data_IF_643553057835
#
_entry.id   IF_643553057835
#
_cell.length_a   1.000
_cell.length_b   1.000
_cell.length_c   1.000
_cell.angle_alpha   90.00
_cell.angle_beta   90.00
_cell.angle_gamma   90.00
#
_symmetry.space_group_name_H-M   'P 1'
#
loop_
_entity.id
_entity.type
_entity.pdbx_description
1 polymer ?
#
# COMPACT_ATOMS: atom_id res chain seq x y z
N UNK A 1 39.25 -9.25 -11.75
CA UNK A 1 37.73 -8.60 -12.08
C UNK A 1 37.83 -7.55 -11.81
N UNK A 2 37.31 -6.42 -12.82
CA UNK A 2 36.97 -5.25 -11.96
C UNK A 2 36.24 -5.30 -11.12
N UNK A 3 36.64 -4.30 -10.08
CA UNK A 3 35.89 -4.23 -8.35
C UNK A 3 33.86 -3.39 -8.95
N UNK A 4 33.20 -4.22 -8.57
CA UNK A 4 31.92 -3.82 -8.70
C UNK A 4 31.66 -2.49 -8.00
N UNK A 5 31.08 -1.68 -8.43
CA UNK A 5 30.73 -0.61 -7.95
C UNK A 5 29.21 -0.58 -7.58
N UNK A 6 28.84 0.01 -6.18
CA UNK A 6 27.50 -0.22 -5.49
C UNK A 6 26.56 0.92 -6.26
N UNK A 7 25.72 0.15 -6.76
CA UNK A 7 24.49 1.16 -7.15
C UNK A 7 23.76 0.94 -6.04
N UNK A 8 22.45 1.37 -6.03
CA UNK A 8 21.14 1.33 -4.98
C UNK A 8 19.89 1.13 -6.27
N UNK A 9 19.18 0.07 -5.71
CA UNK A 9 18.10 -0.13 -6.07
C UNK A 9 16.97 -0.06 -5.03
N UNK A 10 15.76 1.32 -5.31
CA UNK A 10 14.99 1.76 -4.85
C UNK A 10 13.53 1.34 -5.21
N UNK A 11 13.00 1.29 -4.23
CA UNK A 11 11.06 0.86 -4.56
C UNK A 11 10.64 2.89 -5.68
N UNK A 12 9.30 2.34 -5.36
CA UNK A 12 8.53 3.77 -6.10
C UNK A 12 8.73 4.96 -5.29
N UNK A 13 8.30 4.35 -3.49
CA UNK A 13 8.25 5.51 -2.81
C UNK A 13 9.29 6.54 -2.84
N UNK A 14 10.73 5.80 -2.74
CA UNK A 14 12.11 6.70 -2.37
C UNK A 14 12.31 7.29 -3.72
N UNK A 15 11.81 6.59 -4.81
CA UNK A 15 12.04 7.32 -6.27
C UNK A 15 11.45 8.62 -6.41
N UNK A 16 10.08 8.76 -5.79
CA UNK A 16 9.24 9.94 -5.70
C UNK A 16 9.83 11.00 -4.87
N UNK A 17 10.37 10.48 -3.62
CA UNK A 17 11.04 11.44 -2.81
C UNK A 17 12.78 12.45 -3.25
N UNK A 18 12.77 11.99 -4.65
CA UNK A 18 14.33 12.24 -5.03
C UNK A 18 14.11 12.85 -6.31
N UNK A 19 12.74 13.04 -6.61
CA UNK A 19 12.10 13.70 -7.82
C UNK A 19 11.79 15.41 -7.37
N UNK A 20 11.67 15.94 -6.30
CA UNK A 20 11.81 17.32 -5.91
C UNK A 20 13.12 17.84 -5.46
N UNK A 21 14.17 17.24 -5.90
CA UNK A 21 15.57 17.41 -6.14
C UNK A 21 16.40 18.08 -7.47
N UNK A 22 17.63 18.16 -7.13
CA UNK A 22 18.81 18.27 -8.69
C UNK A 22 18.67 16.71 -8.91
N UNK A 23 17.81 16.13 -9.82
CA UNK A 23 18.55 14.68 -10.28
C UNK A 23 17.71 14.24 -11.13
N UNK A 24 18.95 13.81 -12.25
CA UNK A 24 19.31 13.60 -12.99
C UNK A 24 18.63 11.74 -13.86
N UNK A 25 17.18 11.97 -14.46
CA UNK A 25 16.55 10.63 -14.54
C UNK A 25 16.94 10.31 -16.29
N UNK A 26 17.24 9.28 -16.45
CA UNK A 26 17.75 8.39 -17.18
C UNK A 26 17.19 7.19 -17.81
N UNK A 27 16.71 7.28 -18.48
CA UNK A 27 15.57 6.24 -19.49
C UNK A 27 16.39 5.13 -20.70
N UNK A 28 16.64 4.21 -20.20
CA UNK A 28 17.34 3.21 -21.34
C UNK A 28 16.40 2.34 -22.44
N UNK A 29 15.07 2.34 -22.61
CA UNK A 29 14.37 2.40 -23.12
C UNK A 29 14.42 2.74 -24.80
N UNK A 30 13.65 1.49 -25.42
CA UNK A 30 13.49 2.41 -26.88
C UNK A 30 12.95 3.58 -27.20
N UNK A 31 13.62 4.46 -28.06
CA UNK A 31 13.21 6.15 -28.55
C UNK A 31 11.52 5.78 -28.77
N UNK A 32 10.88 4.19 -29.24
CA UNK A 32 9.14 4.94 -29.29
C UNK A 32 8.38 4.69 -28.09
N UNK A 33 9.58 3.44 -27.13
CA UNK A 33 8.70 3.97 -25.58
C UNK A 33 8.64 5.11 -24.75
N UNK A 34 10.00 5.80 -24.89
CA UNK A 34 10.49 6.95 -24.42
C UNK A 34 9.39 7.97 -25.10
N UNK A 35 8.90 7.98 -26.19
CA UNK A 35 8.06 9.24 -27.03
C UNK A 35 6.81 8.44 -26.71
N UNK A 36 6.24 7.36 -26.41
CA UNK A 36 4.98 7.36 -25.61
C UNK A 36 4.59 7.69 -24.72
N UNK A 37 5.63 7.32 -23.68
CA UNK A 37 5.32 7.63 -22.33
C UNK A 37 6.79 7.54 -21.18
N UNK A 38 6.90 8.54 -20.22
CA UNK A 38 8.04 8.77 -19.58
C UNK A 38 7.67 9.13 -18.19
N UNK A 39 8.81 8.94 -17.59
CA UNK A 39 9.03 9.98 -16.38
C UNK A 39 9.18 11.11 -16.41
N UNK A 40 8.45 12.52 -16.42
CA UNK A 40 8.77 13.72 -16.59
C UNK A 40 10.34 14.06 -15.80
N UNK A 41 10.76 14.75 -17.23
CA UNK A 41 11.93 15.26 -17.01
C UNK A 41 13.07 13.92 -17.27
N UNK A 42 12.33 13.15 -18.16
CA UNK A 42 13.61 11.95 -17.88
C UNK A 42 14.29 12.02 -19.44
N UNK A 43 15.40 12.11 -19.66
CA UNK A 43 15.67 11.94 -20.82
C UNK A 43 16.53 10.56 -21.24
N UNK A 44 16.38 10.36 -22.40
CA UNK A 44 16.24 8.41 -22.95
C UNK A 44 18.38 8.65 -23.39
N UNK A 45 18.42 7.74 -22.91
CA UNK A 45 20.01 6.90 -23.12
C UNK A 45 20.14 6.27 -23.69
N UNK A 46 21.43 5.78 -24.21
CA UNK A 46 22.14 4.40 -24.11
C UNK A 46 23.38 4.52 -24.46
N UNK A 47 24.20 3.11 -24.63
CA UNK A 47 25.34 3.42 -24.58
C UNK A 47 26.20 4.25 -25.54
N UNK A 48 25.21 4.06 -26.91
CA UNK A 48 26.26 5.00 -27.76
C UNK A 48 26.21 6.54 -27.60
N UNK A 49 25.38 6.76 -26.42
CA UNK A 49 25.25 8.39 -26.61
C UNK A 49 25.25 8.79 -24.83
N UNK A 50 25.87 7.74 -23.90
CA UNK A 50 26.07 8.03 -23.09
C UNK A 50 27.26 9.52 -22.54
N UNK A 51 28.40 9.34 -23.26
CA UNK A 51 29.49 10.73 -22.95
C UNK A 51 28.93 11.56 -23.26
N UNK A 52 28.14 12.30 -24.05
CA UNK A 52 27.53 13.49 -24.77
C UNK A 52 26.08 13.67 -24.18
N UNK A 53 25.46 12.78 -23.32
CA UNK A 53 24.34 12.72 -22.12
C UNK A 53 24.85 13.42 -20.79
N UNK A 54 26.06 13.03 -20.80
CA UNK A 54 26.21 12.97 -19.43
C UNK A 54 27.79 14.29 -18.80
N UNK A 55 27.53 15.39 -19.97
CA UNK A 55 29.18 15.95 -20.25
C UNK A 55 28.21 17.04 -19.76
N UNK A 56 28.93 17.84 -18.60
CA UNK A 56 28.65 18.98 -17.75
C UNK A 56 27.82 18.70 -16.83
N UNK A 57 26.99 17.17 -16.54
CA UNK A 57 26.41 17.21 -15.05
C UNK A 57 27.32 16.59 -14.29
N UNK A 58 27.50 17.40 -12.98
CA UNK A 58 28.12 17.40 -12.23
C UNK A 58 28.35 16.11 -11.15
N UNK A 59 29.58 15.13 -10.58
CA UNK A 59 29.28 14.36 -10.63
C UNK A 59 28.54 13.99 -9.22
N UNK A 60 28.29 14.79 -8.08
CA UNK A 60 28.11 14.52 -7.06
C UNK A 60 26.44 14.51 -7.31
N UNK A 61 25.84 14.95 -8.78
CA UNK A 61 24.18 14.98 -9.24
C UNK A 61 24.10 13.63 -9.21
N UNK A 62 22.90 13.14 -8.01
CA UNK A 62 21.87 11.82 -8.11
C UNK A 62 21.19 11.59 -9.54
N UNK A 63 21.65 10.34 -10.38
CA UNK A 63 20.84 9.57 -11.10
C UNK A 63 20.15 8.44 -10.52
N UNK A 64 18.68 8.95 -11.03
CA UNK A 64 18.05 7.57 -11.18
C UNK A 64 18.07 7.04 -13.08
N UNK A 65 17.97 5.64 -13.01
CA UNK A 65 17.97 5.05 -14.11
C UNK A 65 16.64 3.96 -14.38
N UNK A 66 16.38 3.86 -15.28
CA UNK A 66 15.19 2.77 -15.33
C UNK A 66 15.26 1.95 -16.79
N UNK A 67 14.40 1.26 -16.73
CA UNK A 67 14.08 0.54 -18.01
C UNK A 67 12.63 -0.25 -18.14
N UNK A 68 12.58 -1.25 -18.90
CA UNK A 68 10.96 -1.40 -19.11
C UNK A 68 10.52 -2.17 -18.08
N UNK A 69 11.44 -3.24 -17.34
CA UNK A 69 10.96 -4.38 -16.06
C UNK A 69 12.15 -4.37 -15.89
N UNK A 70 11.81 -4.26 -13.96
CA UNK A 70 13.32 -4.56 -13.17
C UNK A 70 13.98 -3.33 -13.21
N UNK A 71 15.35 -3.83 -13.02
CA UNK A 71 16.85 -2.66 -12.91
C UNK A 71 17.65 -2.13 -14.31
N UNK A 72 17.63 -1.07 -14.37
CA UNK A 72 18.34 -1.16 -15.29
C UNK A 72 19.64 -1.51 -15.24
N UNK A 73 19.96 -2.23 -16.67
CA UNK A 73 20.98 -3.34 -16.41
C UNK A 73 22.63 -3.27 -15.67
N UNK A 74 23.63 -3.71 -14.88
CA UNK A 74 24.40 -3.74 -14.30
C UNK A 74 25.20 -2.60 -15.09
N UNK A 75 25.75 -3.14 -16.53
CA UNK A 75 26.34 -2.53 -17.82
C UNK A 75 26.62 -0.80 -16.60
N UNK A 76 24.81 -0.53 -16.68
CA UNK A 76 24.93 1.49 -16.92
C UNK A 76 24.86 2.02 -15.49
N UNK A 77 24.96 0.78 -14.69
CA UNK A 77 25.62 1.57 -13.31
C UNK A 77 26.55 1.82 -13.16
N UNK A 78 27.80 0.45 -14.13
CA UNK A 78 29.15 0.35 -13.81
C UNK A 78 29.85 1.41 -15.14
N UNK A 79 29.27 1.68 -15.94
CA UNK A 79 29.55 3.02 -16.98
C UNK A 79 29.09 4.27 -15.94
N UNK A 80 28.03 4.85 -15.31
CA UNK A 80 28.48 5.97 -14.22
C UNK A 80 28.98 6.04 -13.52
N UNK A 81 29.46 5.34 -13.49
CA UNK A 81 30.61 5.11 -12.08
C UNK A 81 32.05 5.25 -12.95
N UNK A 82 32.59 4.49 -14.00
CA UNK A 82 33.45 4.78 -14.76
C UNK A 82 33.36 6.23 -15.05
N UNK A 83 32.39 7.20 -14.92
CA UNK A 83 32.11 8.57 -15.27
C UNK A 83 31.97 9.45 -14.26
N UNK A 84 32.65 8.48 -12.96
CA UNK A 84 32.62 9.47 -11.71
C UNK A 84 31.29 10.06 -10.87
N UNK A 85 30.40 9.04 -11.10
CA UNK A 85 29.16 9.49 -10.27
C UNK A 85 29.13 8.61 -9.05
N UNK A 86 28.56 9.15 -7.97
CA UNK A 86 28.84 8.05 -6.78
C UNK A 86 27.17 7.80 -6.11
N UNK A 87 26.37 8.70 -6.93
CA UNK A 87 25.04 8.34 -6.08
C UNK A 87 23.96 7.80 -7.55
N UNK A 88 24.08 6.54 -7.70
CA UNK A 88 23.69 5.92 -8.99
C UNK A 88 22.08 5.01 -8.28
N UNK A 89 20.89 5.32 -8.65
CA UNK A 89 19.85 4.70 -8.02
C UNK A 89 19.29 3.76 -9.09
N UNK A 90 19.06 2.98 -9.02
CA UNK A 90 18.05 1.92 -10.38
C UNK A 90 16.69 2.04 -9.71
N UNK A 91 15.82 2.10 -10.45
CA UNK A 91 14.44 1.78 -10.10
C UNK A 91 13.52 0.35 -10.33
N UNK A 92 13.26 -0.11 -9.02
CA UNK A 92 12.83 -1.59 -9.31
C UNK A 92 11.57 -2.24 -9.47
N UNK A 93 11.36 -2.78 -10.41
CA UNK A 93 10.38 -2.92 -11.68
C UNK A 93 10.11 -1.87 -12.96
N UNK A 94 11.48 -1.17 -13.01
CA UNK A 94 10.98 -0.17 -14.23
C UNK A 94 10.02 1.24 -14.34
N UNK A 95 9.94 1.37 -15.50
CA UNK A 95 8.72 2.04 -15.95
C UNK A 95 7.56 1.49 -15.92
N UNK A 96 7.45 0.04 -15.96
CA UNK A 96 6.02 -0.42 -15.82
C UNK A 96 5.42 -0.34 -14.47
N UNK A 97 6.44 -0.64 -13.46
CA UNK A 97 6.15 -0.28 -11.46
C UNK A 97 5.65 1.04 -11.95
N UNK A 98 6.83 1.76 -12.42
CA UNK A 98 6.57 3.42 -12.26
C UNK A 98 4.71 3.85 -12.79
N UNK A 99 4.63 3.38 -13.86
CA UNK A 99 3.25 3.70 -14.67
C UNK A 99 2.21 3.42 -14.33
N UNK A 100 2.74 2.36 -13.14
CA UNK A 100 1.02 1.24 -12.09
C UNK A 100 0.92 1.94 -11.27
N UNK A 101 1.99 3.07 -10.44
CA UNK A 101 1.58 3.38 -9.36
C UNK A 101 0.35 4.63 -9.54
N UNK A 102 -0.40 4.59 -8.38
CA UNK A 102 -1.08 6.30 -7.83
C UNK A 102 -0.25 7.18 -8.48
N UNK A 103 -0.33 7.73 -10.10
CA UNK A 103 0.03 9.06 -10.22
C UNK A 103 -0.21 10.02 -8.98
N UNK A 104 1.22 10.54 -8.33
CA UNK A 104 0.89 11.85 -8.01
C UNK A 104 -0.39 12.04 -6.86
N UNK A 105 -0.12 11.48 -5.80
CA UNK A 105 -1.43 12.09 -4.88
C UNK A 105 -1.66 13.62 -4.91
N UNK A 106 -3.21 13.78 -5.44
CA UNK A 106 -3.62 14.79 -6.09
C UNK A 106 -3.57 15.87 -3.87
N UNK A 107 -3.26 17.31 -4.00
CA UNK A 107 -3.14 17.52 -2.15
C UNK A 107 -5.01 17.41 -2.29
N UNK A 108 -4.47 16.78 -0.92
CA UNK A 108 -5.64 15.78 -0.40
C UNK A 108 -6.82 17.16 0.24
N UNK A 109 -8.02 17.09 -0.64
CA UNK A 109 -9.20 17.92 -0.21
C UNK A 109 -8.85 18.88 0.74
N UNK A 110 -8.95 19.88 0.87
CA UNK A 110 -8.45 21.04 2.45
C UNK A 110 -8.93 20.70 3.11
N UNK A 111 -10.40 19.85 3.72
CA UNK A 111 -11.31 19.14 4.71
C UNK A 111 -10.91 17.94 4.68
N UNK A 112 -10.20 17.51 4.48
CA UNK A 112 -9.11 15.97 4.59
C UNK A 112 -8.33 16.13 4.97
N UNK A 113 -7.29 17.46 4.76
CA UNK A 113 -6.09 17.86 5.74
C UNK A 113 -6.64 18.88 7.25
N UNK A 114 -7.85 19.46 6.70
CA UNK A 114 -8.00 19.68 8.16
C UNK A 114 -8.60 18.59 9.63
N UNK A 115 -9.31 17.45 8.86
CA UNK A 115 -9.75 16.38 9.53
C UNK A 115 -8.51 15.44 10.29
N UNK A 116 -7.27 15.59 8.69
CA UNK A 116 -6.40 15.01 9.71
C UNK A 116 -5.49 15.24 10.97
N UNK A 117 -5.39 16.56 10.62
CA UNK A 117 -4.92 17.94 11.11
C UNK A 117 -5.18 17.53 12.78
N UNK A 118 -6.94 17.45 12.70
CA UNK A 118 -7.37 17.08 13.99
C UNK A 118 -7.72 15.97 14.92
N UNK A 119 -7.69 15.07 13.89
CA UNK A 119 -7.32 13.27 14.65
C UNK A 119 -5.09 13.82 14.70
N UNK A 120 -4.65 14.84 14.89
CA UNK A 120 -3.26 14.51 15.15
C UNK A 120 -2.18 13.71 14.37
N UNK A 121 -2.48 13.94 12.53
CA UNK A 121 -1.87 13.40 11.66
C UNK A 121 -1.40 14.71 11.39
N UNK A 122 0.21 14.28 10.22
CA UNK A 122 0.78 15.56 9.62
C UNK A 122 -0.44 15.94 8.67
N UNK A 123 -0.36 17.04 7.64
CA UNK A 123 -1.04 17.35 6.75
C UNK A 123 -0.87 16.42 5.06
N UNK A 124 -1.32 16.55 4.44
CA UNK A 124 -1.05 15.19 3.33
C UNK A 124 -0.49 13.96 3.70
N UNK A 125 -0.27 13.35 5.31
CA UNK A 125 0.11 12.20 5.44
C UNK A 125 -0.90 11.49 5.13
N UNK A 126 -1.63 10.62 4.35
CA UNK A 126 -2.14 9.45 3.84
C UNK A 126 -1.98 8.09 4.23
N UNK A 127 -0.40 8.08 4.88
CA UNK A 127 0.39 6.52 5.25
C UNK A 127 0.58 7.36 6.89
N UNK A 128 0.36 8.11 7.25
CA UNK A 128 1.18 8.82 8.54
C UNK A 128 0.40 7.78 9.65
N UNK A 129 1.04 7.86 10.80
CA UNK A 129 0.45 7.20 12.44
C UNK A 129 1.01 7.85 13.33
N UNK A 130 -0.50 8.23 14.01
CA UNK A 130 0.22 8.54 15.46
C UNK A 130 0.58 7.56 16.12
N UNK A 131 0.50 7.76 18.02
CA UNK A 131 0.35 6.71 19.17
C UNK A 131 -0.11 5.29 18.50
N UNK A 132 0.63 4.21 18.95
CA UNK A 132 -0.14 3.20 18.42
C UNK A 132 -0.49 2.32 17.38
N UNK A 133 0.27 3.13 16.23
CA UNK A 133 0.47 3.08 15.00
C UNK A 133 -0.55 2.92 14.10
N UNK A 134 -1.60 3.87 14.32
CA UNK A 134 -2.75 3.85 14.06
C UNK A 134 -2.72 4.58 12.94
N UNK A 135 -3.03 4.19 11.21
CA UNK A 135 -3.37 5.42 10.24
C UNK A 135 -4.35 5.80 10.33
N UNK A 136 -4.16 7.08 8.95
CA UNK A 136 -5.83 7.73 8.92
C UNK A 136 -7.04 7.04 8.78
N UNK A 137 -6.58 5.59 7.64
CA UNK A 137 -7.57 5.51 7.13
C UNK A 137 -8.41 4.60 8.13
N UNK A 138 -7.50 3.79 9.45
CA UNK A 138 -7.67 3.43 10.59
C UNK A 138 -8.62 4.28 11.68
N UNK A 139 -8.07 5.26 11.45
CA UNK A 139 -8.73 6.54 12.52
C UNK A 139 -10.65 6.56 11.84
N UNK A 140 -10.72 7.09 10.25
CA UNK A 140 -11.83 7.26 9.78
C UNK A 140 -12.71 6.06 10.02
N UNK A 141 -12.20 4.94 9.82
CA UNK A 141 -12.75 3.65 10.23
C UNK A 141 -13.13 3.17 11.34
N UNK A 142 -12.62 3.62 12.55
CA UNK A 142 -12.83 3.48 13.51
C UNK A 142 -14.28 4.66 14.10
N UNK A 143 -13.91 5.88 13.77
CA UNK A 143 -15.20 6.93 13.92
C UNK A 143 -16.01 7.09 12.87
N UNK A 144 -16.21 6.29 11.91
CA UNK A 144 -17.55 6.12 10.52
C UNK A 144 -17.31 7.14 9.62
N UNK A 145 -16.30 7.95 9.42
CA UNK A 145 -16.03 9.23 9.25
C UNK A 145 -15.72 8.65 7.16
N UNK A 146 -16.69 7.88 6.76
CA UNK A 146 -16.91 7.43 5.40
C UNK A 146 -16.07 8.55 4.28
N UNK A 147 -16.47 9.73 4.31
CA UNK A 147 -15.95 10.54 3.37
C UNK A 147 -14.66 10.80 3.19
N UNK A 148 -14.43 10.54 4.68
CA UNK A 148 -12.59 10.50 4.96
C UNK A 148 -11.97 9.42 3.93
N UNK A 149 -12.49 8.25 4.80
CA UNK A 149 -11.82 7.03 4.16
C UNK A 149 -11.84 6.97 2.82
N UNK A 150 -13.09 6.92 2.28
CA UNK A 150 -13.34 7.21 0.25
C UNK A 150 -12.17 8.37 -0.24
N UNK A 151 -11.80 9.02 0.17
CA UNK A 151 -10.45 10.12 -0.16
C UNK A 151 -9.82 9.49 0.50
N UNK A 152 -9.19 8.82 1.34
CA UNK A 152 -8.01 7.91 2.00
C UNK A 152 -7.52 7.25 0.82
N UNK A 153 -8.49 6.33 0.83
CA UNK A 153 -8.63 4.88 -0.06
C UNK A 153 -8.26 5.72 -1.77
N UNK A 154 -9.12 6.71 -2.25
CA UNK A 154 -8.33 7.31 -3.59
C UNK A 154 -7.20 8.13 -3.46
N UNK A 155 -6.92 8.63 -2.73
CA UNK A 155 -5.27 8.97 -2.09
C UNK A 155 -4.57 7.67 -2.20
N UNK A 156 -5.03 6.60 -2.33
CA UNK A 156 -3.39 5.15 -2.29
C UNK A 156 -3.18 5.03 -0.92
N UNK A 157 -4.39 5.24 0.23
CA UNK A 157 -4.31 4.36 1.45
C UNK A 157 -3.89 2.81 1.50
N UNK A 158 -3.15 2.15 2.42
CA UNK A 158 -2.84 1.09 2.45
C UNK A 158 -3.89 0.43 3.10
N UNK A 159 -5.01 -0.59 2.71
CA UNK A 159 -5.86 -1.40 3.25
C UNK A 159 -5.47 -2.31 4.48
N UNK A 160 -3.75 -3.11 4.03
CA UNK A 160 -3.67 -4.05 4.80
C UNK A 160 -2.86 -3.52 5.96
N UNK A 161 -2.44 -2.14 5.95
CA UNK A 161 -2.03 -1.58 7.75
C UNK A 161 -2.28 -2.14 9.12
N UNK A 162 -1.58 -2.65 9.68
CA UNK A 162 -2.01 -2.89 10.97
C UNK A 162 -1.32 -1.91 12.33
N UNK A 163 -2.20 -1.51 13.04
CA UNK A 163 -1.39 -1.43 14.21
C UNK A 163 -0.60 -2.01 15.18
N UNK A 164 -0.39 -0.82 16.04
CA UNK A 164 0.19 -1.80 17.00
C UNK A 164 -0.42 -3.15 18.12
N UNK A 165 -1.69 -3.50 18.26
CA UNK A 165 -2.55 -4.93 18.11
C UNK A 165 -2.55 -5.53 17.26
N UNK A 166 -2.00 -5.36 15.85
CA UNK A 166 -2.56 -6.01 14.22
C UNK A 166 -3.32 -5.49 14.13
N UNK A 167 -4.50 -4.85 14.34
CA UNK A 167 -5.82 -4.48 14.05
C UNK A 167 -5.71 -4.02 12.76
N UNK A 168 -6.61 -4.13 11.58
CA UNK A 168 -6.79 -3.43 10.65
C UNK A 168 -7.72 -2.08 10.96
N UNK A 169 -7.99 -1.44 9.53
CA UNK A 169 -8.98 -0.45 9.50
C UNK A 169 -10.42 -1.56 9.54
N UNK A 170 -11.23 -2.73 8.83
CA UNK A 170 -11.65 -3.61 8.90
C UNK A 170 -12.20 -4.00 10.72
N UNK A 171 -11.09 -4.12 11.39
CA UNK A 171 -11.67 -4.28 12.50
C UNK A 171 -11.90 -3.59 13.13
N UNK A 172 -11.67 -2.11 13.40
CA UNK A 172 -11.69 -1.08 13.87
C UNK A 172 -13.92 -0.63 13.12
N UNK A 173 -13.74 -0.65 11.84
CA UNK A 173 -14.84 -0.20 11.62
C UNK A 173 -15.86 -1.24 12.21
N UNK A 174 -15.99 -2.65 12.25
CA UNK A 174 -16.52 -3.62 12.93
C UNK A 174 -16.66 -3.00 13.91
N UNK A 175 -15.54 -2.92 15.06
CA UNK A 175 -15.83 -2.22 16.66
C UNK A 175 -16.73 -1.04 16.57
N UNK A 176 -16.51 0.07 15.58
CA UNK A 176 -17.49 0.85 15.75
C UNK A 176 -19.00 0.34 14.97
N UNK A 177 -19.13 -0.59 14.48
CA UNK A 177 -20.42 -0.90 13.76
C UNK A 177 -21.02 -0.15 12.99
N UNK A 178 -19.54 0.39 11.74
CA UNK A 178 -20.03 1.30 10.87
C UNK A 178 -20.02 0.30 9.55
N UNK A 179 -21.88 0.04 8.90
CA UNK A 179 -21.89 -0.77 8.21
C UNK A 179 -21.07 -0.14 6.89
N UNK A 180 -21.49 1.00 6.33
CA UNK A 180 -21.19 1.45 5.09
C UNK A 180 -19.52 1.53 4.83
N UNK A 181 -18.89 1.81 5.69
CA UNK A 181 -17.42 1.59 6.02
C UNK A 181 -16.77 0.09 5.64
N UNK A 182 -17.72 -0.32 6.77
CA UNK A 182 -17.64 -2.48 5.93
C UNK A 182 -17.39 -2.43 4.46
N UNK A 183 -18.30 -2.18 4.24
CA UNK A 183 -18.65 -2.13 2.49
C UNK A 183 -17.81 -1.58 1.92
N UNK A 184 -17.83 0.09 2.24
CA UNK A 184 -16.02 0.49 1.54
C UNK A 184 -15.19 -0.14 1.38
N UNK A 185 -14.46 -0.89 2.30
CA UNK A 185 -13.44 -1.18 2.49
C UNK A 185 -13.37 -2.67 1.75
N UNK A 186 -14.42 -3.19 1.85
CA UNK A 186 -14.62 -4.54 0.97
C UNK A 186 -14.57 -4.03 -0.54
N UNK A 187 -14.66 -3.36 -1.06
CA UNK A 187 -15.05 -2.37 -2.70
C UNK A 187 -13.87 -2.04 -2.86
N UNK A 188 -13.08 -1.77 -2.22
CA UNK A 188 -11.63 -1.19 -1.84
C UNK A 188 -10.63 -2.88 -1.72
N UNK A 189 -10.70 -4.00 -1.81
CA UNK A 189 -10.40 -4.99 -2.10
C UNK A 189 -9.40 -5.54 -0.46
N UNK A 190 -10.17 -4.92 0.34
CA UNK A 190 -9.49 -5.76 1.75
C UNK A 190 -9.74 -6.84 2.26
N UNK A 191 -8.83 -7.35 2.74
CA UNK A 191 -8.73 -8.80 3.41
C UNK A 191 -9.21 -8.99 4.72
N UNK A 192 -10.68 -9.66 4.26
CA UNK A 192 -11.66 -9.80 5.42
C UNK A 192 -11.22 -10.45 6.66
N UNK A 193 -10.36 -11.56 5.97
CA UNK A 193 -9.66 -13.05 7.15
C UNK A 193 -8.47 -12.46 8.11
N UNK A 194 -7.83 -11.26 7.85
CA UNK A 194 -6.56 -10.26 8.13
C UNK A 194 -7.01 -10.73 9.64
N UNK A 195 -5.59 -11.36 10.02
CA UNK A 195 -5.93 -11.96 11.57
C UNK A 195 -4.94 -11.00 12.17
N UNK A 196 -5.65 -10.28 13.28
CA UNK A 196 -4.57 -9.47 14.11
C UNK A 196 -3.66 -9.93 14.91
N UNK A 197 -2.80 -9.93 15.97
CA UNK A 197 -1.80 -10.10 16.70
C UNK A 197 -1.94 -11.07 17.43
N UNK A 198 -3.06 -11.84 17.97
CA UNK A 198 -3.48 -12.85 18.66
C UNK A 198 -4.23 -13.65 17.87
N UNK A 199 -4.20 -13.74 16.31
CA UNK A 199 -4.82 -14.71 15.81
C UNK A 199 -6.16 -14.23 15.43
N UNK A 200 -7.12 -13.45 15.69
CA UNK A 200 -8.23 -13.00 15.78
C UNK A 200 -8.92 -12.15 14.41
N UNK A 201 -9.47 -12.39 13.32
CA UNK A 201 -10.07 -11.72 12.38
C UNK A 201 -11.17 -11.31 13.01
N UNK A 202 -11.20 -10.05 12.19
CA UNK A 202 -12.89 -9.42 12.47
C UNK A 202 -14.14 -10.01 12.92
N UNK A 203 -14.26 -10.47 12.05
CA UNK A 203 -15.78 -11.61 12.45
C UNK A 203 -15.27 -12.68 13.54
N UNK A 204 -14.42 -12.85 14.33
CA UNK A 204 -13.98 -13.24 15.31
C UNK A 204 -14.62 -12.54 16.41
N UNK A 205 -14.15 -11.53 16.28
CA UNK A 205 -14.23 -9.82 17.46
C UNK A 205 -15.46 -10.28 17.56
N UNK A 206 -16.62 -9.98 15.97
CA UNK A 206 -18.10 -9.87 15.73
C UNK A 206 -19.05 -10.62 16.47
N UNK A 207 -18.22 -12.02 16.41
CA UNK A 207 -18.87 -13.17 17.20
C UNK A 207 -18.60 -13.15 18.38
N UNK A 208 -17.59 -12.98 19.29
CA UNK A 208 -17.16 -12.81 20.37
C UNK A 208 -17.96 -11.51 21.66
N UNK A 209 -18.12 -11.01 20.62
CA UNK A 209 -19.07 -9.34 21.14
C UNK A 209 -20.26 -9.40 21.04
N UNK A 210 -20.93 -10.70 20.18
CA UNK A 210 -22.32 -11.16 20.09
C UNK A 210 -23.19 -9.80 19.25
N UNK A 211 -21.91 -9.02 18.39
CA UNK A 211 -22.46 -8.00 17.08
C UNK A 211 -23.36 -9.03 16.25
N UNK A 212 -24.30 -9.51 16.17
CA UNK A 212 -24.89 -10.69 15.11
C UNK A 212 -25.07 -9.66 13.54
N UNK A 213 -25.51 -8.98 13.84
CA UNK A 213 -25.38 -7.75 12.33
C UNK A 213 -24.33 -7.38 12.08
N UNK A 214 -23.30 -7.26 12.78
CA UNK A 214 -21.59 -7.01 12.39
C UNK A 214 -21.34 -8.97 11.55
N UNK A 215 -21.61 -9.60 12.45
CA UNK A 215 -21.66 -10.99 11.78
C UNK A 215 -22.39 -11.14 10.55
N UNK A 216 -23.59 -10.85 10.01
CA UNK A 216 -24.56 -10.94 8.95
C UNK A 216 -23.91 -10.50 8.13
N UNK A 217 -23.37 -9.20 8.59
CA UNK A 217 -22.73 -8.01 7.20
C UNK A 217 -21.56 -9.00 6.49
N UNK A 218 -20.46 -9.17 7.43
CA UNK A 218 -18.93 -9.90 6.81
C UNK A 218 -19.14 -11.08 6.50
N UNK A 219 -20.32 -12.16 6.82
CA UNK A 219 -20.64 -13.43 6.21
C UNK A 219 -21.39 -13.04 4.65
N UNK A 220 -22.13 -12.22 4.69
CA UNK A 220 -22.48 -11.67 3.53
C UNK A 220 -21.62 -11.17 2.46
N UNK A 221 -20.57 -10.81 2.82
CA UNK A 221 -19.27 -10.06 2.05
C UNK A 221 -18.48 -11.37 1.87
N UNK A 222 -18.04 -12.14 2.42
CA UNK A 222 -17.86 -13.39 2.36
C UNK A 222 -16.96 -14.08 2.86
N UNK A 223 -16.40 -13.44 4.35
CA UNK A 223 -15.57 -13.51 5.78
C UNK A 223 -15.52 -15.24 5.94
N UNK A 224 -14.03 -15.40 5.85
CA UNK A 224 -14.66 -16.93 5.93
C UNK A 224 -14.40 -17.49 7.69
N UNK A 225 -15.27 -18.66 7.90
CA UNK A 225 -15.69 -19.17 9.15
C UNK A 225 -14.58 -19.69 9.96
N UNK A 226 -13.83 -20.14 8.86
CA UNK A 226 -12.82 -21.26 9.39
C UNK A 226 -11.26 -21.05 10.01
N UNK A 227 -10.56 -19.84 10.03
CA UNK A 227 -9.45 -19.48 10.51
C UNK A 227 -9.65 -19.65 12.09
N UNK A 228 -8.81 -19.40 12.56
CA UNK A 228 -8.67 -19.96 14.35
C UNK A 228 -7.94 -18.93 14.99
N UNK A 229 -8.18 -18.48 16.21
CA UNK A 229 -7.36 -17.69 16.76
C UNK A 229 -6.09 -18.23 17.30
N UNK A 230 -5.69 -18.09 17.32
CA UNK A 230 -4.40 -18.98 18.40
C UNK A 230 -3.97 -20.08 19.55
N UNK A 231 -5.31 -19.75 20.34
CA UNK A 231 -5.65 -20.81 21.26
C UNK A 231 -6.33 -21.81 20.36
N UNK A 232 -6.81 -22.00 18.93
CA UNK A 232 -7.46 -22.78 17.80
C UNK A 232 -8.96 -22.66 18.14
N UNK A 233 -9.58 -21.41 18.55
CA UNK A 233 -10.88 -20.93 18.29
C UNK A 233 -11.34 -20.23 16.88
N UNK A 234 -12.19 -21.08 16.61
CA UNK A 234 -12.48 -20.47 15.37
C UNK A 234 -13.79 -19.58 15.58
N UNK A 235 -14.64 -18.53 14.77
CA UNK A 235 -15.46 -17.43 14.46
C UNK A 235 -17.17 -18.37 15.60
N UNK A 236 -17.45 -19.57 15.45
CA UNK A 236 -18.45 -19.65 15.66
C UNK A 236 -18.23 -20.75 17.17
N UNK A 237 -16.80 -21.25 17.43
CA UNK A 237 -16.38 -21.11 18.91
C UNK A 237 -16.83 -20.49 20.25
N UNK A 238 -16.64 -19.24 19.46
CA UNK A 238 -16.58 -17.58 20.39
C UNK A 238 -17.89 -16.95 20.37
N UNK A 239 -18.58 -17.88 19.62
CA UNK A 239 -20.03 -16.97 19.31
C UNK A 239 -20.59 -16.72 20.90
N UNK A 240 -20.37 -15.28 20.85
CA UNK A 240 -21.46 -14.32 21.99
C UNK A 240 -22.96 -14.74 22.57
N UNK A 241 -23.68 -14.89 21.38
CA UNK A 241 -24.99 -15.17 21.61
C UNK A 241 -25.85 -16.17 20.55
N UNK A 242 -27.09 -16.18 20.94
CA UNK A 242 -27.69 -16.90 19.82
C UNK A 242 -27.62 -17.18 18.92
N UNK A 243 -27.83 -16.16 18.27
CA UNK A 243 -27.62 -15.23 16.81
C UNK A 243 -27.04 -15.31 16.11
N UNK A 244 -25.70 -14.97 17.18
CA UNK A 244 -24.29 -15.50 15.72
C UNK A 244 -24.12 -16.45 15.50
N UNK A 245 -24.08 -17.74 16.85
CA UNK A 245 -24.15 -18.84 16.64
C UNK A 245 -24.87 -19.68 15.38
N UNK A 246 -26.47 -18.86 15.43
CA UNK A 246 -27.21 -19.18 14.66
C UNK A 246 -27.12 -19.14 12.91
N UNK A 247 -26.28 -17.66 12.78
CA UNK A 247 -25.54 -17.38 11.56
C UNK A 247 -24.32 -18.03 10.84
N UNK A 248 -23.07 -18.19 12.04
CA UNK A 248 -22.59 -19.03 11.64
C UNK A 248 -22.62 -20.48 11.44
N UNK A 249 -23.21 -20.99 12.07
CA UNK A 249 -24.08 -22.29 11.77
C UNK A 249 -24.15 -22.53 10.66
N UNK A 250 -25.50 -21.68 10.26
CA UNK A 250 -25.84 -22.02 8.53
C UNK A 250 -24.71 -21.79 7.82
N UNK A 251 -23.95 -21.09 7.67
CA UNK A 251 -22.83 -21.18 7.02
C UNK A 251 -22.11 -22.52 7.08
N UNK A 252 -21.57 -22.97 8.03
CA UNK A 252 -20.80 -24.01 8.07
C UNK A 252 -21.55 -25.00 7.54
N UNK A 253 -22.76 -25.43 7.99
CA UNK A 253 -23.34 -26.14 7.12
C UNK A 253 -23.11 -26.29 5.90
N UNK A 254 -23.45 -25.05 4.91
CA UNK A 254 -23.65 -24.82 3.43
C UNK A 254 -22.51 -25.21 2.83
N UNK A 255 -20.78 -25.12 3.69
CA UNK A 255 -19.93 -25.11 3.45
C UNK A 255 -19.12 -26.73 3.35
N UNK A 256 -20.34 -27.34 4.04
CA UNK A 256 -20.21 -28.91 4.48
C UNK A 256 -21.23 -29.73 3.38
N UNK A 257 -22.15 -29.18 2.64
CA UNK A 257 -22.12 -29.62 1.61
C UNK A 257 -21.44 -29.47 0.28
N UNK A 258 -21.22 -28.62 -0.35
CA UNK A 258 -20.52 -28.10 -1.49
C UNK A 258 -18.83 -29.30 -1.31
N UNK A 259 -18.46 -29.75 -0.16
CA UNK A 259 -16.82 -30.20 -0.10
C UNK A 259 -17.24 -31.59 0.01
#
# INVERSE_FOLDING_TARGET
>A
MRQRVPFRRIGIEEAEALLGGNLLILDTRDPTSFGEARIDGAVRVSFSDLGPTLAGTPKDQPILIYCYHGNASQEYAQAFSDFGFSQIYSLDGGFEAWRRRPAGAPALPAVLDAWLQAQGFAPGAVEGAIANGTTPLMKAAHTGALAMAGALIAAGARLNARNADGNTALWLACVGRHFDMIDLLVEGGIDLDTANDNGATALMYASSAGLADVVARLLERGADIRPETLDGFTALDLAGNVECLTLLRRVSRTQAVEA
#
